data_IF_804730540912
#
_entry.id   IF_804730540912
#
_cell.length_a   1.000
_cell.length_b   1.000
_cell.length_c   1.000
_cell.angle_alpha   90.00
_cell.angle_beta   90.00
_cell.angle_gamma   90.00
#
_symmetry.space_group_name_H-M   'P 1'
#
loop_
_entity.id
_entity.type
_entity.pdbx_description
1 polymer ?
#
# COMPACT_ATOMS: atom_id res chain seq x y z
N UNK A 1 35.76 -18.01 30.63
CA UNK A 1 35.17 -18.53 32.63
C UNK A 1 34.81 -16.99 32.93
N UNK A 2 33.60 -17.03 33.92
CA UNK A 2 33.01 -15.96 34.56
C UNK A 2 31.49 -15.66 33.49
N UNK A 3 30.51 -16.06 34.19
CA UNK A 3 29.28 -16.55 35.08
C UNK A 3 28.26 -16.20 34.97
N UNK A 4 27.13 -16.90 35.21
CA UNK A 4 25.79 -16.53 35.37
C UNK A 4 25.38 -15.98 35.86
N UNK A 5 24.16 -15.36 35.98
CA UNK A 5 23.20 -14.68 36.96
C UNK A 5 21.77 -14.62 36.43
N UNK A 6 21.00 -15.41 36.82
CA UNK A 6 19.36 -15.15 36.46
C UNK A 6 18.87 -14.70 37.72
N UNK A 7 18.09 -13.56 37.36
CA UNK A 7 17.37 -13.20 38.91
C UNK A 7 15.75 -13.49 38.04
N UNK A 8 14.94 -14.57 38.39
CA UNK A 8 13.40 -14.23 38.51
C UNK A 8 12.86 -13.84 39.64
N UNK A 9 11.52 -12.63 39.66
CA UNK A 9 11.03 -11.87 40.60
C UNK A 9 9.97 -12.79 40.47
N UNK A 10 9.44 -13.46 41.23
CA UNK A 10 7.80 -13.60 41.79
C UNK A 10 7.25 -12.99 42.37
N UNK A 11 5.75 -12.46 42.80
CA UNK A 11 5.12 -12.00 43.83
C UNK A 11 4.37 -11.66 43.08
N UNK A 12 2.86 -12.09 43.86
CA UNK A 12 2.18 -12.66 44.66
C UNK A 12 0.61 -12.88 44.52
N UNK A 13 -0.05 -14.13 44.60
CA UNK A 13 -1.40 -14.27 44.94
C UNK A 13 -2.03 -13.31 45.69
N UNK A 14 -3.12 -12.73 44.90
CA UNK A 14 -4.47 -12.26 45.59
C UNK A 14 -5.64 -13.31 45.23
N UNK A 15 -6.26 -14.49 46.03
CA UNK A 15 -7.73 -14.66 46.35
C UNK A 15 -8.51 -14.00 46.16
N UNK A 16 -9.61 -13.69 45.95
CA UNK A 16 -10.49 -12.64 45.88
C UNK A 16 -11.51 -13.89 46.26
N UNK A 17 -12.38 -14.75 46.65
CA UNK A 17 -13.75 -15.26 46.93
C UNK A 17 -15.04 -14.23 46.48
N UNK A 18 -16.20 -14.16 46.42
CA UNK A 18 -17.14 -13.13 46.44
C UNK A 18 -17.79 -13.32 45.27
N UNK A 19 -18.64 -14.36 45.36
CA UNK A 19 -20.61 -13.97 45.08
C UNK A 19 -20.91 -13.29 44.24
N UNK A 20 -22.02 -13.41 43.00
CA UNK A 20 -23.25 -13.16 43.09
C UNK A 20 -24.11 -12.95 41.91
N UNK A 21 -24.93 -14.13 41.20
CA UNK A 21 -25.56 -14.21 40.70
C UNK A 21 -26.30 -12.57 40.27
N UNK A 22 -26.06 -12.00 39.16
CA UNK A 22 -27.33 -11.26 39.44
C UNK A 22 -27.81 -11.21 37.20
N UNK A 23 -28.61 -12.04 37.13
CA UNK A 23 -29.60 -12.19 35.68
C UNK A 23 -30.18 -10.65 35.64
N UNK A 24 -29.30 -9.38 34.60
CA UNK A 24 -29.77 -8.01 34.63
C UNK A 24 -30.49 -8.36 32.82
N UNK A 25 -31.66 -7.82 33.06
CA UNK A 25 -32.57 -8.47 32.12
C UNK A 25 -31.86 -7.24 31.26
N UNK A 26 -32.02 -8.10 29.68
CA UNK A 26 -31.72 -6.91 28.65
C UNK A 26 -33.06 -5.83 28.36
N UNK A 27 -32.80 -5.04 28.90
CA UNK A 27 -33.76 -3.89 28.45
C UNK A 27 -33.44 -3.35 26.99
N UNK A 28 -34.15 -3.19 25.83
CA UNK A 28 -33.98 -2.76 25.07
C UNK A 28 -34.40 -1.34 25.19
N UNK A 29 -32.79 -0.70 25.51
CA UNK A 29 -33.35 0.98 25.27
C UNK A 29 -33.73 1.33 24.48
N UNK A 30 -34.63 1.51 23.81
CA UNK A 30 -35.57 2.37 22.94
C UNK A 30 -35.07 3.50 23.53
N UNK A 31 -33.88 4.19 22.55
CA UNK A 31 -33.08 5.56 22.88
C UNK A 31 -34.38 6.54 22.69
N UNK A 32 -34.44 7.28 23.94
CA UNK A 32 -35.52 8.29 23.83
C UNK A 32 -35.31 9.40 23.19
N UNK A 33 -35.90 10.02 22.31
CA UNK A 33 -35.85 11.16 21.62
C UNK A 33 -35.47 12.07 22.34
N UNK A 34 -34.12 12.66 21.93
CA UNK A 34 -33.34 13.84 22.71
C UNK A 34 -34.39 14.97 21.99
N UNK A 35 -34.33 15.95 22.97
CA UNK A 35 -35.39 17.21 22.58
C UNK A 35 -34.09 17.83 21.73
N UNK A 36 -34.42 18.46 20.80
CA UNK A 36 -33.11 19.54 20.36
C UNK A 36 -32.93 19.56 18.57
N UNK A 37 -32.98 18.50 18.06
CA UNK A 37 -32.72 18.68 16.27
C UNK A 37 -33.97 18.65 15.84
N UNK A 38 -33.95 19.81 14.70
CA UNK A 38 -35.08 20.32 13.76
C UNK A 38 -34.94 18.54 12.78
N UNK A 39 -36.29 18.24 11.85
CA UNK A 39 -36.34 17.25 11.14
C UNK A 39 -35.46 17.02 10.09
N UNK A 40 -35.10 16.12 10.06
CA UNK A 40 -33.48 15.28 9.46
C UNK A 40 -31.98 15.79 9.90
N UNK A 41 -32.27 15.57 11.12
CA UNK A 41 -30.72 16.02 11.87
C UNK A 41 -30.84 15.61 12.97
N UNK A 42 -29.68 14.82 13.35
CA UNK A 42 -29.04 14.28 14.43
C UNK A 42 -28.22 14.70 15.17
N UNK A 43 -28.30 14.07 16.67
CA UNK A 43 -27.12 14.81 17.53
C UNK A 43 -25.68 14.48 17.09
N UNK A 44 -24.58 15.26 17.38
CA UNK A 44 -23.44 15.67 17.09
C UNK A 44 -22.37 15.97 17.93
N UNK A 45 -21.08 15.26 18.18
CA UNK A 45 -20.40 15.88 19.56
C UNK A 45 -20.02 16.41 18.88
N UNK A 46 -19.57 17.72 17.76
CA UNK A 46 -19.04 18.80 17.29
C UNK A 46 -19.43 20.02 17.84
N UNK A 47 -19.23 21.58 17.54
CA UNK A 47 -19.87 22.89 17.87
C UNK A 47 -21.21 22.78 17.16
N UNK A 48 -22.13 23.17 17.45
CA UNK A 48 -23.36 22.69 16.94
C UNK A 48 -24.18 21.73 17.30
N UNK A 49 -24.84 20.97 18.10
CA UNK A 49 -25.33 19.89 18.71
C UNK A 49 -26.29 19.29 17.99
N UNK A 50 -26.28 19.32 16.79
CA UNK A 50 -26.99 19.13 15.36
C UNK A 50 -26.23 18.82 13.96
N UNK A 51 -26.60 17.65 13.13
CA UNK A 51 -26.16 17.77 12.14
C UNK A 51 -27.05 16.91 10.92
N UNK A 52 -27.03 17.35 9.79
CA UNK A 52 -28.09 16.63 9.07
C UNK A 52 -27.57 15.32 8.62
N UNK A 53 -28.91 14.35 8.70
CA UNK A 53 -28.49 13.21 8.75
C UNK A 53 -27.67 12.55 7.22
N UNK A 54 -27.76 13.01 6.45
CA UNK A 54 -26.72 13.18 5.10
C UNK A 54 -25.02 12.86 5.62
N UNK A 55 -24.53 13.81 6.74
CA UNK A 55 -23.53 13.74 7.26
C UNK A 55 -23.12 12.87 8.62
N UNK A 56 -24.36 12.52 8.99
CA UNK A 56 -23.97 11.27 10.32
C UNK A 56 -23.93 9.88 9.54
N UNK A 57 -24.16 10.15 8.52
CA UNK A 57 -23.59 8.43 7.86
C UNK A 57 -21.96 8.17 7.94
N UNK A 58 -21.94 7.11 9.31
CA UNK A 58 -21.29 5.84 8.93
C UNK A 58 -21.98 5.00 8.08
N UNK A 59 -22.14 5.34 6.80
CA UNK A 59 -21.98 4.26 5.78
C UNK A 59 -20.21 3.59 5.70
N UNK A 60 -20.49 2.54 6.12
CA UNK A 60 -18.57 1.58 6.17
C UNK A 60 -18.96 1.85 4.17
N UNK A 61 -18.24 2.49 4.00
CA UNK A 61 -18.36 2.54 2.68
C UNK A 61 -17.95 4.35 1.87
N UNK A 62 -18.63 5.31 2.08
CA UNK A 62 -18.90 6.64 1.76
C UNK A 62 -17.09 7.04 1.69
N UNK A 63 -16.62 7.30 2.97
CA UNK A 63 -15.57 7.84 3.11
C UNK A 63 -14.52 6.99 2.58
N UNK A 64 -14.03 5.63 2.57
CA UNK A 64 -13.47 4.96 1.78
C UNK A 64 -13.33 4.99 0.62
N UNK A 65 -15.01 5.30 -0.38
CA UNK A 65 -14.64 5.90 -1.74
C UNK A 65 -14.46 7.01 -2.14
N UNK A 66 -14.51 7.99 -1.17
CA UNK A 66 -14.32 9.05 -1.52
C UNK A 66 -12.17 9.13 -1.19
N UNK A 67 -11.84 8.68 -0.20
CA UNK A 67 -10.54 8.32 -0.18
C UNK A 67 -9.52 7.92 -1.34
N UNK A 68 -10.26 6.79 -1.42
CA UNK A 68 -9.70 5.41 -2.46
C UNK A 68 -9.98 6.26 -4.09
N UNK A 69 -10.94 7.43 -4.27
CA UNK A 69 -10.53 8.23 -5.52
C UNK A 69 -9.50 9.12 -5.29
N UNK A 70 -8.92 9.51 -4.70
CA UNK A 70 -8.05 10.59 -4.03
C UNK A 70 -6.35 9.47 -4.24
N UNK A 71 -6.21 8.35 -4.69
CA UNK A 71 -5.26 8.26 -4.22
C UNK A 71 -3.97 7.85 -5.35
N UNK A 72 -2.98 8.09 -5.25
CA UNK A 72 -2.19 7.93 -6.38
C UNK A 72 -1.99 6.54 -7.40
N UNK A 73 -1.99 5.83 -8.49
CA UNK A 73 -1.70 4.96 -9.12
C UNK A 73 -0.90 4.86 -10.03
N UNK A 74 0.15 4.38 -9.75
CA UNK A 74 1.48 3.45 -10.49
C UNK A 74 1.03 3.08 -11.69
N UNK A 75 1.08 3.13 -12.87
CA UNK A 75 2.09 2.36 -13.73
C UNK A 75 2.88 2.54 -14.69
N UNK A 76 2.88 0.77 -15.70
CA UNK A 76 4.15 0.97 -16.05
C UNK A 76 3.53 1.07 -17.53
N UNK A 77 3.66 1.69 -18.10
CA UNK A 77 3.37 2.59 -19.45
C UNK A 77 3.77 1.66 -20.77
N UNK A 78 5.26 1.81 -20.74
CA UNK A 78 5.59 1.23 -22.18
C UNK A 78 7.51 1.42 -21.06
N UNK A 79 7.79 0.66 -21.91
CA UNK A 79 9.55 0.11 -22.08
C UNK A 79 10.32 0.19 -23.44
N UNK A 80 11.16 0.53 -23.41
CA UNK A 80 11.76 0.25 -24.83
C UNK A 80 13.74 0.62 -24.60
N UNK A 81 13.99 -0.73 -25.11
CA UNK A 81 15.39 -1.27 -24.93
C UNK A 81 16.65 0.20 -25.94
N UNK A 82 17.40 -0.04 -24.93
CA UNK A 82 18.57 1.12 -25.69
C UNK A 82 18.81 0.29 -26.78
N UNK A 83 19.26 1.05 -27.87
CA UNK A 83 19.92 0.51 -29.61
C UNK A 83 21.58 0.52 -29.31
N UNK A 84 22.03 1.32 -28.45
CA UNK A 84 23.49 1.08 -28.34
C UNK A 84 23.80 0.34 -27.40
N UNK A 85 23.12 0.46 -26.09
CA UNK A 85 23.47 0.01 -24.83
C UNK A 85 22.48 -1.18 -24.17
N UNK A 86 23.28 -2.73 -25.10
CA UNK A 86 22.42 -3.41 -24.93
C UNK A 86 21.43 -4.26 -23.42
N UNK A 87 22.33 -3.52 -22.40
CA UNK A 87 21.46 -3.83 -21.23
C UNK A 87 21.11 -2.76 -20.57
N UNK A 88 20.49 -1.64 -21.20
CA UNK A 88 19.71 -1.07 -20.77
C UNK A 88 18.38 -0.70 -21.28
N UNK A 89 17.31 -0.70 -20.31
CA UNK A 89 15.84 -0.12 -20.56
C UNK A 89 15.30 1.49 -20.28
N UNK A 90 14.75 2.13 -21.22
CA UNK A 90 14.17 2.95 -20.69
C UNK A 90 12.65 2.77 -20.79
N UNK A 91 11.89 3.24 -19.09
CA UNK A 91 10.40 3.05 -18.24
C UNK A 91 9.83 4.06 -18.26
N UNK A 92 9.01 4.00 -18.92
CA UNK A 92 8.01 4.98 -18.59
C UNK A 92 6.74 4.61 -17.57
N UNK A 93 6.91 5.30 -16.71
CA UNK A 93 5.73 5.39 -15.49
C UNK A 93 5.33 6.05 -15.21
N UNK A 94 4.06 6.69 -15.25
CA UNK A 94 2.96 7.18 -15.08
C UNK A 94 2.00 7.07 -13.74
N UNK A 95 1.97 8.10 -12.99
CA UNK A 95 0.55 8.23 -12.13
C UNK A 95 -0.51 8.94 -12.36
N UNK A 96 -1.31 7.86 -12.84
CA UNK A 96 -3.01 8.21 -13.15
C UNK A 96 -3.86 8.03 -12.26
N UNK A 97 -3.64 8.33 -10.86
CA UNK A 97 -4.07 8.69 -9.72
C UNK A 97 -4.24 10.19 -9.64
N UNK A 98 -5.15 10.45 -8.73
CA UNK A 98 -5.04 11.57 -8.25
C UNK A 98 -4.53 12.43 -7.12
N UNK A 99 -3.70 11.81 -6.60
CA UNK A 99 -2.59 12.83 -5.73
C UNK A 99 -1.24 12.26 -6.59
N UNK A 100 -0.10 13.25 -5.73
CA UNK A 100 0.77 12.64 -6.18
C UNK A 100 1.53 11.39 -5.36
N UNK A 101 2.25 10.14 -5.86
CA UNK A 101 3.09 9.12 -6.03
C UNK A 101 4.24 9.71 -5.05
N UNK A 102 4.63 9.67 -3.81
CA UNK A 102 6.06 9.46 -3.19
C UNK A 102 7.14 8.74 -4.05
N UNK A 103 8.43 9.39 -3.45
CA UNK A 103 9.45 8.49 -4.02
C UNK A 103 9.49 6.88 -3.54
N UNK A 104 9.55 6.18 -5.17
CA UNK A 104 9.30 4.90 -4.58
C UNK A 104 10.74 4.11 -5.70
N UNK A 105 10.73 2.47 -5.40
CA UNK A 105 11.54 2.23 -6.48
C UNK A 105 10.96 1.25 -7.23
N UNK A 106 11.28 1.22 -8.70
CA UNK A 106 11.62 0.85 -9.87
C UNK A 106 12.40 -0.89 -9.57
N UNK A 107 12.39 -2.35 -10.04
CA UNK A 107 12.47 -3.42 -9.65
C UNK A 107 12.31 -3.97 -11.20
N UNK A 108 13.53 -4.26 -12.01
CA UNK A 108 13.53 -5.67 -12.68
C UNK A 108 14.12 -6.66 -12.30
N UNK A 109 13.38 -7.42 -12.86
CA UNK A 109 14.00 -9.16 -12.21
C UNK A 109 13.72 -9.63 -13.36
N UNK A 110 15.34 -10.35 -14.00
CA UNK A 110 15.17 -11.17 -15.01
C UNK A 110 14.73 -12.38 -14.35
N UNK A 111 14.32 -13.26 -15.13
CA UNK A 111 13.74 -15.11 -14.63
C UNK A 111 14.33 -15.77 -15.62
N UNK A 112 14.51 -15.61 -16.67
CA UNK A 112 15.00 -16.67 -17.31
C UNK A 112 15.89 -15.76 -18.45
N UNK A 113 17.18 -16.67 -19.00
CA UNK A 113 18.34 -16.25 -19.80
C UNK A 113 18.62 -17.04 -20.43
N UNK A 114 18.29 -17.56 -22.15
CA UNK A 114 18.37 -18.35 -22.99
C UNK A 114 17.71 -19.51 -22.24
N UNK A 115 16.18 -19.14 -21.52
CA UNK A 115 15.39 -20.81 -21.18
C UNK A 115 15.67 -21.16 -19.69
N UNK A 116 17.06 -20.92 -19.42
CA UNK A 116 17.44 -21.36 -17.77
C UNK A 116 16.72 -20.08 -17.01
N UNK A 117 15.93 -20.58 -16.24
CA UNK A 117 15.05 -20.00 -15.20
C UNK A 117 16.42 -19.27 -14.13
N UNK A 118 16.10 -17.82 -13.63
CA UNK A 118 17.21 -17.36 -12.91
C UNK A 118 16.04 -16.11 -12.26
N UNK A 119 16.82 -15.65 -11.12
CA UNK A 119 16.02 -14.79 -9.81
C UNK A 119 16.60 -13.43 -9.42
N UNK A 120 17.72 -12.87 -10.81
CA UNK A 120 18.21 -12.03 -10.88
C UNK A 120 17.58 -10.53 -10.66
N UNK A 121 18.16 -9.44 -9.99
CA UNK A 121 17.17 -7.86 -9.33
C UNK A 121 18.39 -7.06 -9.83
N UNK A 122 17.50 -5.64 -10.11
CA UNK A 122 18.11 -4.64 -9.80
C UNK A 122 16.74 -3.60 -10.07
N UNK A 123 17.86 -2.68 -8.79
CA UNK A 123 16.83 -1.86 -8.46
C UNK A 123 17.13 -0.02 -8.60
N UNK A 124 16.07 0.84 -9.08
CA UNK A 124 16.52 2.24 -9.29
C UNK A 124 15.42 2.79 -8.29
N UNK A 125 15.68 3.89 -8.20
CA UNK A 125 14.61 4.78 -7.04
C UNK A 125 14.11 5.73 -8.43
N UNK A 126 12.82 5.78 -8.13
CA UNK A 126 11.62 6.44 -8.83
C UNK A 126 11.31 7.75 -8.58
N UNK A 127 11.58 9.12 -8.57
CA UNK A 127 11.29 10.47 -8.28
C UNK A 127 9.92 10.54 -7.74
N UNK A 128 9.38 11.18 -6.83
CA UNK A 128 8.14 11.65 -6.34
C UNK A 128 7.48 12.15 -8.14
N UNK A 129 6.20 11.36 -8.73
CA UNK A 129 5.18 11.60 -9.69
C UNK A 129 4.20 12.41 -9.38
N UNK A 130 3.88 13.20 -9.68
CA UNK A 130 3.04 14.43 -9.69
C UNK A 130 1.67 13.39 -10.50
N UNK A 131 0.44 13.78 -9.66
CA UNK A 131 -1.00 12.93 -10.21
C UNK A 131 -1.00 13.54 -11.83
N UNK A 132 -1.18 12.63 -12.78
CA UNK A 132 -1.70 12.89 -14.34
C UNK A 132 -0.19 12.81 -14.94
N UNK A 133 1.25 13.04 -14.38
CA UNK A 133 2.19 13.16 -14.72
C UNK A 133 3.57 12.18 -14.93
N UNK A 134 4.09 11.30 -15.82
CA UNK A 134 4.91 10.53 -15.90
C UNK A 134 6.41 10.91 -15.83
N UNK A 135 6.69 9.80 -15.42
CA UNK A 135 8.81 10.37 -15.53
C UNK A 135 9.26 9.23 -16.35
N UNK A 136 10.48 9.26 -17.01
CA UNK A 136 11.18 7.66 -17.72
C UNK A 136 12.33 7.37 -16.74
N UNK A 137 12.61 6.43 -16.85
CA UNK A 137 13.48 5.73 -15.86
C UNK A 137 14.21 4.90 -16.63
N UNK A 138 15.65 4.97 -16.28
CA UNK A 138 16.99 4.32 -17.05
C UNK A 138 17.16 3.40 -16.14
N UNK A 139 17.02 2.17 -16.13
CA UNK A 139 17.21 0.79 -15.53
C UNK A 139 18.36 0.15 -16.33
N UNK A 140 19.59 0.01 -15.81
CA UNK A 140 20.67 -0.80 -16.10
C UNK A 140 21.39 -2.32 -15.66
N UNK A 141 20.79 -3.23 -16.69
CA UNK A 141 21.07 -4.49 -15.63
C UNK A 141 22.32 -5.20 -16.50
N UNK A 142 23.36 -4.14 -16.01
CA UNK A 142 24.82 -4.84 -16.62
C UNK A 142 25.55 -5.87 -15.55
N UNK A 143 25.00 -5.31 -14.08
CA UNK A 143 25.23 -6.10 -13.22
C UNK A 143 24.98 -7.33 -13.12
N UNK A 144 23.24 -7.69 -13.32
CA UNK A 144 23.04 -8.91 -13.59
C UNK A 144 22.62 -9.71 -14.55
N UNK A 145 23.61 -9.30 -15.72
CA UNK A 145 23.68 -9.68 -17.24
C UNK A 145 25.00 -10.54 -17.08
N UNK A 146 25.02 -11.62 -17.77
CA UNK A 146 26.35 -11.94 -18.42
C UNK A 146 26.88 -10.78 -19.16
N UNK A 147 28.31 -10.80 -19.62
CA UNK A 147 28.72 -9.45 -20.59
C UNK A 147 28.59 -9.86 -21.95
N UNK A 148 27.81 -10.87 -22.37
CA UNK A 148 27.40 -11.30 -23.67
C UNK A 148 25.86 -11.36 -23.83
N UNK A 149 25.38 -11.53 -23.03
CA UNK A 149 23.71 -11.35 -22.64
C UNK A 149 23.16 -10.06 -23.09
N UNK A 150 22.39 -9.68 -24.04
CA UNK A 150 21.55 -8.05 -24.15
C UNK A 150 20.32 -8.62 -23.50
N UNK A 151 19.66 -7.82 -22.33
CA UNK A 151 18.69 -7.68 -22.09
C UNK A 151 17.43 -7.88 -22.76
N UNK A 152 17.21 -7.77 -23.73
CA UNK A 152 16.07 -7.83 -24.98
C UNK A 152 16.06 -9.11 -25.27
N UNK A 153 16.92 -10.19 -24.96
CA UNK A 153 16.84 -11.72 -25.22
C UNK A 153 16.52 -12.50 -23.82
N UNK A 154 16.10 -11.95 -22.85
CA UNK A 154 16.34 -12.14 -21.45
C UNK A 154 14.36 -12.57 -21.55
N UNK A 155 14.46 -13.24 -20.51
CA UNK A 155 12.35 -13.08 -19.88
C UNK A 155 12.35 -12.06 -18.53
N UNK A 156 12.19 -10.93 -18.61
CA UNK A 156 12.01 -10.21 -16.96
C UNK A 156 10.62 -9.26 -16.83
N UNK A 157 10.72 -9.54 -15.55
CA UNK A 157 9.22 -8.65 -15.07
C UNK A 157 9.93 -6.77 -14.65
N UNK A 158 9.49 -5.99 -15.13
CA UNK A 158 9.33 -5.02 -14.16
C UNK A 158 8.60 -4.63 -12.99
N UNK A 159 8.65 -4.05 -11.72
CA UNK A 159 7.29 -3.73 -10.84
C UNK A 159 7.74 -2.46 -10.38
N UNK A 160 7.27 -1.57 -10.39
CA UNK A 160 6.70 0.11 -9.69
C UNK A 160 6.40 -0.12 -8.49
N UNK A 161 6.76 0.94 -8.19
CA UNK A 161 6.61 0.71 -6.27
C UNK A 161 6.79 -0.88 -5.98
N UNK A 162 7.93 -1.42 -6.06
CA UNK A 162 8.53 -2.29 -5.39
C UNK A 162 8.23 -2.60 -4.06
N UNK A 163 8.71 -1.66 -3.16
CA UNK A 163 8.55 -1.89 -1.92
C UNK A 163 7.10 -1.42 -1.28
N UNK A 164 6.05 -1.82 -2.11
CA UNK A 164 4.62 -1.03 -1.98
C UNK A 164 4.52 -0.16 -0.76
N UNK A 165 5.46 0.96 -0.91
CA UNK A 165 5.31 2.07 0.29
C UNK A 165 4.28 3.40 -0.14
N UNK A 166 4.12 3.20 -1.74
CA UNK A 166 2.76 3.88 -2.12
C UNK A 166 1.56 3.06 -2.07
N UNK A 167 0.40 3.72 -1.45
CA UNK A 167 -0.54 3.07 -1.04
C UNK A 167 -1.43 3.52 -2.62
N UNK A 168 -1.56 2.40 -3.57
CA UNK A 168 -2.40 2.74 -4.94
C UNK A 168 -3.55 2.63 -4.56
N UNK A 169 -4.60 3.04 -5.76
CA UNK A 169 -6.31 2.66 -6.33
C UNK A 169 -5.70 1.09 -6.80
N UNK A 170 -4.91 1.01 -7.27
CA UNK A 170 -4.92 -0.68 -7.87
C UNK A 170 -3.49 -0.76 -7.85
N UNK A 171 -2.97 -1.34 -7.36
CA UNK A 171 -1.56 -2.36 -7.21
C UNK A 171 -1.09 -3.75 -8.02
N UNK A 172 -2.11 -3.79 -9.03
CA UNK A 172 -1.81 -4.92 -10.29
C UNK A 172 -1.73 -4.09 -11.65
N UNK A 173 -1.35 -3.22 -11.42
CA UNK A 173 -1.10 -2.07 -12.98
C UNK A 173 0.53 -1.89 -13.00
N UNK A 174 1.09 -1.97 -11.92
CA UNK A 174 2.29 -1.64 -11.65
C UNK A 174 3.68 -2.35 -11.93
N UNK A 175 3.15 -3.39 -12.53
CA UNK A 175 3.66 -4.74 -13.40
C UNK A 175 3.73 -4.62 -15.04
N UNK A 176 5.42 -5.42 -15.67
CA UNK A 176 5.21 -5.33 -16.90
C UNK A 176 6.24 -6.48 -17.32
N UNK A 177 5.95 -7.24 -17.58
CA UNK A 177 6.18 -8.51 -18.63
C UNK A 177 7.08 -8.35 -19.99
N UNK A 178 8.65 -9.18 -19.69
CA UNK A 178 9.04 -8.96 -21.51
C UNK A 178 9.10 -10.33 -21.78
N UNK A 179 8.65 -11.05 -22.98
CA UNK A 179 8.55 -12.47 -23.15
C UNK A 179 7.95 -13.42 -22.09
N UNK A 180 7.15 -14.28 -22.25
CA UNK A 180 6.22 -15.15 -21.44
C UNK A 180 7.40 -17.07 -21.69
#
# INVERSE_FOLDING_TARGET
MKLFSTIAAQSKKALVLGTLMTISAGSIAVAAPSPGCPDGWVPSPGPGKCQPENLTGKRPGIGKRILKRRRPDLKIRSYRFSRIAKKRVRVRIANVGRRAARPSVLMLTVRKINGTKVARRVRVRVPMIRAGKSVVVMVNAKSILPKSVALKKTTFRLKADSTNRVRERNERNNTAMHRF
#
